data_IF_185327255497
#
_entry.id   IF_185327255497
#
_cell.length_a   1.000
_cell.length_b   1.000
_cell.length_c   1.000
_cell.angle_alpha   90.00
_cell.angle_beta   90.00
_cell.angle_gamma   90.00
#
_symmetry.space_group_name_H-M   'P 1'
#
loop_
_entity.id
_entity.type
_entity.pdbx_description
1 polymer ?
#
# COMPACT_ATOMS: atom_id res chain seq x y z
N UNK A 1 27.28 -31.43 31.52
CA UNK A 1 26.34 -32.21 30.97
C UNK A 1 24.83 -31.03 31.14
N UNK A 2 25.35 -30.77 30.33
CA UNK A 2 24.86 -30.15 28.68
C UNK A 2 23.22 -30.49 28.51
N UNK A 3 22.58 -29.17 27.41
CA UNK A 3 22.35 -28.28 26.55
C UNK A 3 20.99 -27.49 26.37
N UNK A 4 20.17 -26.43 26.50
CA UNK A 4 20.49 -26.04 25.65
C UNK A 4 18.94 -25.79 24.96
N UNK A 5 19.14 -24.10 24.92
CA UNK A 5 17.95 -23.14 24.31
C UNK A 5 17.53 -23.41 23.48
N UNK A 6 16.49 -23.42 22.58
CA UNK A 6 16.13 -23.05 21.43
C UNK A 6 14.98 -22.31 21.33
N UNK A 7 15.42 -20.81 21.05
CA UNK A 7 14.39 -19.58 20.74
C UNK A 7 14.04 -19.58 19.02
N UNK A 8 12.19 -20.11 19.76
CA UNK A 8 11.94 -20.23 17.87
C UNK A 8 11.71 -18.69 17.56
N UNK A 9 12.27 -18.13 16.16
CA UNK A 9 12.14 -16.81 15.43
C UNK A 9 10.35 -17.14 15.25
N UNK A 10 9.41 -15.93 15.69
CA UNK A 10 8.40 -15.98 15.05
C UNK A 10 8.75 -15.37 13.70
N UNK A 11 8.34 -16.23 12.25
CA UNK A 11 8.85 -15.50 11.31
C UNK A 11 7.69 -14.87 10.64
N UNK A 12 7.93 -13.54 10.68
CA UNK A 12 7.00 -12.33 10.15
C UNK A 12 6.28 -12.57 8.67
N UNK A 13 5.37 -13.51 9.02
CA UNK A 13 4.62 -13.79 7.90
C UNK A 13 3.31 -13.16 7.75
N UNK A 14 3.27 -11.94 7.05
CA UNK A 14 2.34 -11.15 6.24
C UNK A 14 1.86 -12.07 5.47
N UNK A 15 0.48 -12.84 5.47
CA UNK A 15 -0.24 -13.60 4.90
C UNK A 15 -0.35 -12.53 3.54
N UNK A 16 0.11 -13.64 2.47
CA UNK A 16 -0.40 -13.19 0.80
C UNK A 16 -2.14 -12.60 0.94
N UNK A 17 -2.44 -11.14 1.02
CA UNK A 17 -3.03 -10.53 -0.12
C UNK A 17 -4.35 -11.15 -0.34
N UNK A 18 -5.10 -11.98 0.37
CA UNK A 18 -6.72 -12.91 0.36
C UNK A 18 -7.72 -11.76 0.45
N UNK A 19 -7.60 -10.68 1.35
CA UNK A 19 -8.96 -10.09 1.79
C UNK A 19 -9.18 -8.78 1.65
N UNK A 20 -7.98 -7.95 1.03
CA UNK A 20 -8.03 -6.72 0.16
C UNK A 20 -8.52 -6.31 -1.20
N UNK A 21 -9.04 -7.34 -1.99
CA UNK A 21 -10.01 -6.92 -3.16
C UNK A 21 -11.42 -7.31 -2.79
N UNK A 22 -12.02 -6.06 -2.96
CA UNK A 22 -13.32 -5.82 -2.68
C UNK A 22 -13.91 -6.80 -4.28
N UNK A 23 -14.84 -7.32 -3.68
CA UNK A 23 -15.42 -8.62 -4.49
C UNK A 23 -15.62 -7.92 -6.05
N UNK A 24 -16.11 -6.67 -6.24
CA UNK A 24 -16.30 -6.35 -7.61
C UNK A 24 -14.94 -5.97 -8.52
N UNK A 25 -13.94 -6.25 -8.07
CA UNK A 25 -12.69 -5.28 -8.52
C UNK A 25 -11.98 -6.62 -10.02
N UNK A 26 -12.07 -7.82 -9.59
CA UNK A 26 -11.58 -9.43 -10.14
C UNK A 26 -12.30 -9.72 -11.11
N UNK A 27 -12.82 -9.51 -12.54
CA UNK A 27 -12.88 -9.38 -13.85
C UNK A 27 -12.24 -8.79 -15.14
N UNK A 28 -10.75 -9.31 -15.10
CA UNK A 28 -9.82 -8.74 -16.68
C UNK A 28 -8.95 -9.34 -16.85
N UNK A 29 -8.85 -10.38 -17.21
CA UNK A 29 -7.90 -11.03 -17.95
C UNK A 29 -6.37 -11.41 -17.57
N UNK A 30 -5.91 -12.69 -16.93
CA UNK A 30 -4.69 -12.86 -16.77
C UNK A 30 -4.15 -14.18 -17.67
N UNK A 31 -3.69 -13.79 -18.13
CA UNK A 31 -2.45 -14.40 -19.16
C UNK A 31 -1.55 -14.75 -19.08
N UNK A 32 -1.12 -16.11 -18.47
CA UNK A 32 0.06 -16.86 -17.53
C UNK A 32 0.83 -16.93 -18.72
N UNK A 33 2.60 -16.09 -18.35
CA UNK A 33 3.08 -16.57 -19.10
C UNK A 33 4.22 -16.71 -18.05
N UNK A 34 4.92 -18.00 -18.10
CA UNK A 34 5.78 -18.46 -17.21
C UNK A 34 7.26 -18.12 -17.69
N UNK A 35 8.27 -17.54 -16.87
CA UNK A 35 9.79 -17.59 -17.11
C UNK A 35 10.49 -18.31 -16.24
N UNK A 36 11.43 -19.15 -16.64
CA UNK A 36 12.03 -20.27 -16.39
C UNK A 36 13.05 -19.09 -15.77
N UNK A 37 13.65 -20.09 -14.74
CA UNK A 37 15.29 -19.88 -13.55
C UNK A 37 16.57 -20.20 -14.78
N UNK A 38 17.62 -19.46 -14.14
CA UNK A 38 19.03 -19.79 -15.07
C UNK A 38 20.17 -19.93 -14.01
N UNK A 39 20.78 -20.48 -12.90
CA UNK A 39 22.12 -20.69 -13.14
C UNK A 39 22.92 -19.65 -12.28
N UNK A 40 23.73 -20.29 -11.19
CA UNK A 40 24.78 -19.94 -10.87
C UNK A 40 26.05 -19.96 -11.46
N UNK A 41 27.46 -19.15 -11.85
CA UNK A 41 28.74 -19.21 -12.19
C UNK A 41 29.41 -18.44 -11.54
N UNK A 42 30.21 -19.13 -11.34
CA UNK A 42 31.24 -18.48 -9.98
C UNK A 42 32.62 -17.54 -10.75
N UNK A 43 32.70 -16.51 -9.62
CA UNK A 43 34.11 -15.92 -9.56
C UNK A 43 35.29 -16.14 -10.05
N UNK A 44 36.44 -15.52 -10.20
CA UNK A 44 37.72 -15.06 -9.37
C UNK A 44 38.06 -13.79 -9.14
N UNK A 45 38.87 -13.46 -7.85
CA UNK A 45 39.42 -12.70 -7.47
C UNK A 45 40.71 -12.29 -8.10
N UNK A 46 40.87 -11.16 -8.60
CA UNK A 46 42.53 -10.14 -8.45
C UNK A 46 42.46 -8.51 -7.62
N UNK A 47 42.92 -8.43 -6.49
CA UNK A 47 42.86 -7.51 -6.12
C UNK A 47 44.42 -6.44 -6.90
N UNK A 48 43.70 -5.34 -6.61
CA UNK A 48 44.92 -3.86 -6.60
C UNK A 48 44.26 -2.46 -6.40
N UNK A 49 44.40 -2.13 -5.55
CA UNK A 49 44.80 -0.61 -5.00
C UNK A 49 44.20 0.66 -6.05
N UNK A 50 43.31 1.20 -5.21
CA UNK A 50 43.33 2.81 -4.97
C UNK A 50 43.17 3.85 -6.32
N UNK A 51 41.79 4.76 -6.49
CA UNK A 51 41.65 6.10 -6.99
C UNK A 51 40.60 6.65 -6.26
N UNK A 52 40.24 7.73 -5.73
CA UNK A 52 39.53 8.26 -5.09
C UNK A 52 38.19 8.46 -5.86
N UNK A 53 37.22 8.66 -5.28
CA UNK A 53 35.84 8.52 -6.09
C UNK A 53 34.69 9.52 -5.14
N UNK A 54 34.49 10.66 -5.77
CA UNK A 54 33.92 11.55 -5.22
C UNK A 54 32.68 11.31 -5.94
N UNK A 55 31.65 11.70 -5.47
CA UNK A 55 30.16 10.70 -5.95
C UNK A 55 29.70 9.44 -6.44
N UNK A 56 29.25 8.81 -5.42
CA UNK A 56 28.45 7.94 -5.13
C UNK A 56 27.54 8.88 -4.60
N UNK A 57 26.03 8.97 -5.04
CA UNK A 57 25.07 8.98 -4.37
C UNK A 57 24.97 7.88 -2.86
N UNK A 58 24.78 8.41 -1.83
CA UNK A 58 24.46 7.64 -0.99
C UNK A 58 23.37 6.66 -1.47
N UNK A 59 24.21 5.14 -1.37
CA UNK A 59 22.73 4.30 -1.68
C UNK A 59 21.24 4.74 -0.96
N UNK A 60 20.35 4.31 -1.69
CA UNK A 60 18.92 4.82 -0.60
C UNK A 60 19.10 3.88 0.62
N UNK A 61 19.70 4.67 1.77
CA UNK A 61 19.78 3.62 3.16
C UNK A 61 18.34 3.86 3.21
N UNK A 62 18.33 2.58 3.33
CA UNK A 62 16.76 2.00 4.08
C UNK A 62 16.23 2.46 4.91
N UNK A 63 15.03 3.32 4.68
CA UNK A 63 14.72 4.24 5.58
C UNK A 63 13.77 3.35 6.77
N UNK A 64 13.27 3.64 7.92
CA UNK A 64 12.69 3.32 8.33
C UNK A 64 11.35 3.50 8.04
N UNK A 65 10.13 3.44 8.45
CA UNK A 65 8.85 4.24 8.09
C UNK A 65 8.71 4.81 8.96
N UNK A 66 9.10 5.15 10.52
CA UNK A 66 9.11 6.28 11.28
C UNK A 66 9.88 7.66 10.74
N UNK A 67 10.90 7.16 10.54
CA UNK A 67 11.73 8.27 9.53
C UNK A 67 10.76 9.06 8.16
N UNK A 68 10.50 8.23 7.60
CA UNK A 68 9.87 8.50 6.19
C UNK A 68 8.60 9.15 6.45
N UNK A 69 7.92 9.00 8.18
CA UNK A 69 6.66 9.62 8.46
C UNK A 69 7.26 11.03 8.87
N UNK A 70 8.45 10.79 9.61
CA UNK A 70 9.07 12.45 10.27
C UNK A 70 8.67 12.16 11.66
N UNK A 71 8.30 10.83 12.25
CA UNK A 71 7.87 10.29 13.68
C UNK A 71 9.45 10.93 14.25
N UNK A 72 9.08 11.63 15.94
CA UNK A 72 10.13 11.37 16.74
C UNK A 72 9.40 10.32 17.35
N UNK A 73 11.26 9.85 17.98
CA UNK A 73 11.03 8.54 19.19
C UNK A 73 10.06 8.76 20.08
N UNK A 74 9.57 9.88 20.61
CA UNK A 74 8.79 9.85 21.80
C UNK A 74 7.37 9.90 21.07
N UNK A 75 7.03 10.29 19.91
CA UNK A 75 5.49 10.41 19.52
C UNK A 75 5.17 8.68 19.04
N UNK A 76 6.31 8.27 18.24
CA UNK A 76 6.52 6.28 18.11
C UNK A 76 6.19 5.73 19.39
N UNK A 77 6.30 6.61 20.23
CA UNK A 77 6.07 5.39 21.43
C UNK A 77 4.84 5.46 22.09
N UNK A 78 3.96 6.97 21.91
CA UNK A 78 3.12 6.95 22.56
C UNK A 78 1.92 6.76 21.54
N UNK A 79 2.12 6.97 20.47
CA UNK A 79 1.42 5.81 19.25
C UNK A 79 1.57 4.22 19.74
N UNK A 80 2.74 3.54 19.64
CA UNK A 80 2.25 2.39 20.14
C UNK A 80 1.48 1.38 21.54
N UNK A 81 1.73 2.75 22.25
CA UNK A 81 1.15 2.57 23.47
C UNK A 81 -0.43 2.69 23.69
N UNK A 82 -0.55 3.81 23.07
CA UNK A 82 -2.16 3.80 22.41
C UNK A 82 -2.76 3.44 21.79
N UNK A 83 -2.30 2.43 20.62
CA UNK A 83 -2.97 1.82 19.78
C UNK A 83 -3.96 0.03 20.39
N UNK A 84 -3.23 -0.09 21.24
CA UNK A 84 -4.03 -1.24 21.71
C UNK A 84 -5.30 -0.92 22.48
N UNK A 85 -5.42 0.20 23.09
CA UNK A 85 -7.00 0.59 23.55
C UNK A 85 -8.20 1.50 22.56
N UNK A 86 -7.38 1.48 21.28
CA UNK A 86 -8.45 1.69 20.19
C UNK A 86 -8.63 0.31 19.47
N UNK A 87 -7.15 -0.46 19.06
CA UNK A 87 -7.59 -1.74 18.84
C UNK A 87 -8.41 -2.97 19.52
N UNK A 88 -9.11 -2.58 21.02
CA UNK A 88 -9.00 -3.80 21.83
C UNK A 88 -10.01 -4.63 21.67
N UNK A 89 -11.23 -4.71 20.46
CA UNK A 89 -11.88 -5.23 19.92
C UNK A 89 -11.70 -5.84 18.40
N UNK A 90 -10.47 -5.41 18.02
CA UNK A 90 -10.29 -6.15 16.98
C UNK A 90 -11.00 -5.26 15.68
N UNK A 91 -10.71 -5.85 14.55
CA UNK A 91 -11.51 -5.55 13.12
C UNK A 91 -13.04 -5.04 13.30
N UNK A 92 -13.11 -5.76 13.75
CA UNK A 92 -14.83 -5.50 14.21
C UNK A 92 -15.49 -4.66 15.40
N UNK A 93 -14.12 -3.95 16.29
CA UNK A 93 -14.96 -2.99 17.17
C UNK A 93 -15.75 -2.19 17.13
N UNK A 94 -15.97 -1.70 18.09
CA UNK A 94 -16.67 0.14 18.06
C UNK A 94 -16.02 1.28 17.20
N UNK A 95 -14.56 1.34 17.25
CA UNK A 95 -13.51 2.22 16.43
C UNK A 95 -14.17 1.70 14.78
N UNK A 96 -13.61 0.74 14.20
CA UNK A 96 -14.16 0.29 12.54
C UNK A 96 -15.39 0.27 12.38
N UNK A 97 -16.38 0.31 13.59
CA UNK A 97 -17.67 0.11 12.74
C UNK A 97 -17.79 1.57 12.54
N UNK A 98 -17.88 2.67 13.27
CA UNK A 98 -17.77 3.86 13.48
C UNK A 98 -17.45 4.72 12.02
N UNK A 99 -16.38 3.77 11.49
CA UNK A 99 -15.53 5.14 10.58
C UNK A 99 -16.59 5.00 9.51
N UNK A 100 -16.70 4.57 8.37
CA UNK A 100 -17.82 4.54 7.15
C UNK A 100 -19.09 5.22 7.21
N UNK A 101 -19.61 4.56 8.28
CA UNK A 101 -20.69 5.17 9.12
C UNK A 101 -20.88 7.07 9.71
N UNK A 102 -19.47 7.52 10.03
CA UNK A 102 -19.28 8.64 10.28
C UNK A 102 -18.70 9.54 8.90
N UNK A 103 -18.21 8.67 8.22
CA UNK A 103 -17.80 9.05 6.78
C UNK A 103 -19.17 9.33 6.15
N UNK A 104 -19.83 8.88 5.90
CA UNK A 104 -21.35 8.64 4.89
C UNK A 104 -21.95 9.67 5.73
N UNK A 105 -22.07 9.82 6.60
CA UNK A 105 -22.90 11.17 7.66
C UNK A 105 -22.26 12.32 7.23
N UNK A 106 -20.97 12.53 7.11
CA UNK A 106 -20.20 14.14 6.57
C UNK A 106 -19.84 14.32 4.88
N UNK A 107 -20.18 13.32 4.42
CA UNK A 107 -19.66 12.98 2.93
C UNK A 107 -20.50 12.62 2.07
N UNK A 108 -21.70 13.34 1.37
CA UNK A 108 -22.89 12.65 0.67
C UNK A 108 -22.06 11.92 -0.68
N UNK A 109 -21.02 11.93 -1.16
CA UNK A 109 -20.33 11.76 -2.16
C UNK A 109 -19.64 10.47 -2.08
N UNK A 110 -18.69 10.19 -0.68
CA UNK A 110 -18.42 9.02 -0.48
C UNK A 110 -20.06 7.68 0.04
N UNK A 111 -20.76 8.28 0.89
CA UNK A 111 -22.14 7.47 1.21
C UNK A 111 -22.55 7.40 -0.23
N UNK A 112 -22.84 7.86 -1.34
CA UNK A 112 -23.46 7.29 -2.76
C UNK A 112 -22.53 6.41 -3.14
N UNK A 113 -20.94 6.31 -3.02
CA UNK A 113 -20.20 5.44 -3.15
C UNK A 113 -20.31 3.79 -2.56
N UNK A 114 -20.48 3.84 -1.45
CA UNK A 114 -20.68 2.77 -0.84
C UNK A 114 -21.87 2.11 -1.22
N UNK A 115 -22.91 3.04 -0.92
CA UNK A 115 -24.39 2.75 -0.97
C UNK A 115 -24.71 2.27 -2.75
N UNK A 116 -23.82 2.39 -3.31
CA UNK A 116 -24.08 1.68 -5.22
C UNK A 116 -22.83 0.18 -5.01
N UNK A 117 -21.58 0.30 -4.05
CA UNK A 117 -21.15 -0.64 -3.81
C UNK A 117 -21.30 -1.71 -2.98
N UNK A 118 -22.28 -1.51 -1.86
CA UNK A 118 -23.30 -2.77 -1.18
C UNK A 118 -24.58 -2.58 -2.06
N UNK A 119 -25.74 -2.09 -2.66
CA UNK A 119 -25.89 -2.28 -3.72
C UNK A 119 -25.90 -3.62 -4.95
N UNK A 120 -24.55 -3.48 -5.19
CA UNK A 120 -23.79 -4.48 -6.07
C UNK A 120 -23.45 -6.17 -5.09
N UNK A 121 -22.83 -5.50 -4.06
CA UNK A 121 -22.64 -6.91 -2.95
C UNK A 121 -23.63 -7.80 -2.84
N UNK A 122 -25.08 -7.25 -2.77
CA UNK A 122 -26.72 -8.15 -2.34
C UNK A 122 -26.74 -8.37 -3.55
N UNK A 123 -26.48 -8.04 -4.91
CA UNK A 123 -26.64 -8.77 -6.28
C UNK A 123 -25.36 -10.29 -6.43
N UNK A 124 -24.44 -9.85 -5.51
CA UNK A 124 -23.44 -10.80 -6.10
C UNK A 124 -23.37 -12.08 -5.22
N UNK A 125 -24.11 -12.04 -4.04
CA UNK A 125 -24.18 -12.87 -2.86
C UNK A 125 -22.90 -12.60 -2.40
N UNK A 126 -22.29 -11.37 -1.81
CA UNK A 126 -21.03 -11.30 -1.09
C UNK A 126 -22.10 -11.57 0.11
N UNK A 127 -21.08 -12.25 1.07
CA UNK A 127 -21.17 -12.44 2.62
C UNK A 127 -20.84 -11.27 3.09
N UNK A 128 -20.28 -10.70 2.61
CA UNK A 128 -20.22 -9.00 3.32
C UNK A 128 -20.11 -7.89 2.73
N UNK A 129 -21.20 -7.02 3.64
CA UNK A 129 -21.27 -5.51 3.08
C UNK A 129 -19.98 -4.74 2.61
N UNK A 130 -20.60 -4.33 2.04
CA UNK A 130 -18.66 -3.61 0.84
C UNK A 130 -18.31 -2.57 2.29
N UNK A 131 -19.33 -1.84 3.29
CA UNK A 131 -18.93 -0.83 4.00
C UNK A 131 -18.36 -1.57 5.08
N UNK A 132 -19.09 -2.86 5.79
CA UNK A 132 -18.07 -3.75 6.57
C UNK A 132 -16.49 -3.79 6.52
N UNK A 133 -16.58 -4.35 5.24
CA UNK A 133 -14.98 -5.21 5.05
C UNK A 133 -14.09 -3.75 4.91
N UNK A 134 -14.62 -2.66 4.67
CA UNK A 134 -13.97 -1.36 4.33
C UNK A 134 -13.48 -0.92 5.88
N UNK A 135 -14.61 -0.88 6.86
CA UNK A 135 -14.55 -0.38 7.95
C UNK A 135 -12.73 -1.57 8.77
N UNK A 136 -13.26 -2.93 8.11
CA UNK A 136 -12.03 -3.78 8.54
C UNK A 136 -10.64 -3.93 7.98
N UNK A 137 -10.55 -3.41 6.49
CA UNK A 137 -9.45 -3.47 5.95
C UNK A 137 -8.71 -1.92 6.60
N UNK A 138 -9.98 -0.69 6.84
CA UNK A 138 -9.43 -0.18 7.28
C UNK A 138 -8.29 0.27 8.67
N UNK A 139 -8.94 -0.46 9.76
CA UNK A 139 -7.89 -0.98 10.54
C UNK A 139 -6.93 -1.95 10.65
N UNK A 140 -6.72 -2.80 9.90
CA UNK A 140 -5.94 -3.77 9.84
C UNK A 140 -4.59 -2.24 8.63
N UNK A 141 -5.39 -1.68 7.77
CA UNK A 141 -3.74 -0.89 7.49
C UNK A 141 -3.30 -0.02 8.95
N UNK A 142 -4.41 0.50 9.61
CA UNK A 142 -3.64 1.19 10.70
C UNK A 142 -2.65 0.47 11.60
N UNK A 143 -3.06 -0.78 11.48
CA UNK A 143 -2.42 -2.03 12.89
C UNK A 143 -1.16 -2.56 12.10
N UNK A 144 -1.35 -2.44 10.73
CA UNK A 144 0.06 -2.98 9.88
C UNK A 144 1.08 -1.95 9.77
N UNK A 145 0.43 -0.21 9.82
CA UNK A 145 1.67 0.92 9.91
C UNK A 145 2.17 1.22 11.24
N UNK A 146 1.23 0.89 11.87
CA UNK A 146 1.25 1.20 13.96
C UNK A 146 2.79 0.25 13.79
N UNK A 147 2.78 -1.06 13.65
CA UNK A 147 3.73 -2.33 14.09
C UNK A 147 4.98 -2.45 13.18
N UNK A 148 4.89 -2.05 12.44
CA UNK A 148 5.84 -1.93 11.15
C UNK A 148 7.02 -0.55 11.38
N UNK A 149 6.42 0.50 12.44
CA UNK A 149 7.22 2.08 12.50
C UNK A 149 8.54 1.90 12.76
N UNK A 150 9.66 0.75 12.84
CA UNK A 150 10.95 0.85 12.90
C UNK A 150 11.24 0.05 11.99
N UNK A 151 10.53 -0.55 10.95
CA UNK A 151 10.73 -1.68 9.87
C UNK A 151 10.74 -0.78 8.63
N UNK A 152 11.51 -1.35 7.79
CA UNK A 152 11.85 -0.71 6.52
C UNK A 152 10.29 -0.48 5.79
N UNK A 153 10.18 0.67 5.17
CA UNK A 153 8.75 1.37 4.35
C UNK A 153 8.35 1.19 3.55
N UNK A 154 9.40 0.05 2.46
CA UNK A 154 9.02 -0.12 1.41
C UNK A 154 7.71 -0.98 0.92
N UNK A 155 7.71 -1.92 1.50
CA UNK A 155 6.82 -2.97 1.82
C UNK A 155 5.21 -2.26 2.04
N UNK A 156 5.62 -1.10 3.06
CA UNK A 156 4.09 -0.30 3.55
C UNK A 156 3.47 0.84 2.61
N UNK A 157 4.36 1.07 2.24
CA UNK A 157 3.94 2.01 0.83
C UNK A 157 3.63 1.51 0.06
N UNK A 158 4.16 0.37 -0.35
CA UNK A 158 3.73 -0.24 -1.98
C UNK A 158 2.58 -1.11 -1.65
N UNK A 159 2.16 -1.33 -0.16
CA UNK A 159 1.09 -1.73 0.12
C UNK A 159 -0.22 -0.74 0.01
N UNK A 160 0.13 0.67 0.60
CA UNK A 160 -0.93 1.74 0.58
C UNK A 160 -1.73 1.97 -1.18
N UNK A 161 0.24 1.78 -1.83
CA UNK A 161 -0.18 2.62 -3.15
C UNK A 161 -1.41 1.80 -4.09
N UNK A 162 -0.41 0.59 -3.94
CA UNK A 162 -1.77 -0.64 -4.18
C UNK A 162 -3.12 -1.10 -4.14
N UNK A 163 -3.55 -0.43 -2.66
CA UNK A 163 -5.02 -0.42 -2.61
C UNK A 163 -5.46 1.28 -2.92
N UNK A 164 -4.61 2.06 -3.58
CA UNK A 164 -5.18 2.91 -3.77
C UNK A 164 -5.46 3.01 -5.64
N UNK A 165 -4.66 2.12 -5.84
CA UNK A 165 -4.69 1.82 -7.32
C UNK A 165 -6.17 1.00 -7.88
N UNK A 166 -6.18 0.09 -6.54
CA UNK A 166 -7.32 -0.58 -6.94
C UNK A 166 -9.20 0.53 -7.19
N UNK A 167 -8.82 1.14 -6.44
CA UNK A 167 -9.81 2.67 -6.70
C UNK A 167 -9.29 3.52 -7.61
N UNK A 168 -9.00 3.50 -8.75
CA UNK A 168 -9.14 4.55 -9.77
C UNK A 168 -9.92 4.71 -9.91
N UNK A 169 -10.37 3.54 -10.55
CA UNK A 169 -11.64 3.68 -11.85
C UNK A 169 -12.93 4.67 -10.69
N UNK A 170 -12.52 4.46 -9.56
CA UNK A 170 -13.85 5.74 -8.94
C UNK A 170 -13.25 6.39 -9.20
N UNK A 171 -12.66 6.85 -9.03
CA UNK A 171 -11.86 8.54 -9.70
C UNK A 171 -13.30 9.28 -10.54
N UNK A 172 -13.27 8.31 -11.89
CA UNK A 172 -14.36 8.85 -12.65
C UNK A 172 -15.70 9.07 -12.44
N UNK A 173 -16.06 8.21 -10.86
CA UNK A 173 -17.16 8.16 -10.35
C UNK A 173 -17.45 9.13 -8.97
N UNK A 174 -16.10 9.90 -8.97
CA UNK A 174 -16.10 10.97 -8.07
C UNK A 174 -15.30 10.96 -6.65
N UNK A 175 -15.04 10.01 -6.92
CA UNK A 175 -14.00 9.50 -5.59
C UNK A 175 -12.62 10.49 -5.99
N UNK A 176 -12.62 11.64 -5.61
CA UNK A 176 -11.48 12.39 -5.69
C UNK A 176 -10.66 12.98 -4.52
N UNK A 177 -9.66 13.63 -4.54
CA UNK A 177 -8.74 13.83 -2.98
C UNK A 177 -9.61 13.96 -2.25
N UNK A 178 -10.65 15.07 -2.56
CA UNK A 178 -11.15 15.26 -0.87
C UNK A 178 -11.64 14.62 -0.44
N UNK A 179 -12.69 13.13 -0.86
CA UNK A 179 -13.38 12.14 -0.39
C UNK A 179 -12.19 11.38 0.63
N UNK A 180 -10.82 10.94 -0.06
CA UNK A 180 -9.87 10.60 0.71
C UNK A 180 -8.99 11.97 2.10
N UNK A 181 -9.08 12.46 2.48
CA UNK A 181 -9.33 13.72 2.75
C UNK A 181 -9.93 13.79 4.15
N UNK A 182 -11.19 13.84 3.70
CA UNK A 182 -12.70 13.14 4.47
C UNK A 182 -12.27 12.03 5.60
N UNK A 183 -12.10 10.97 4.64
CA UNK A 183 -11.80 9.67 5.56
C UNK A 183 -10.37 9.80 6.65
N UNK A 184 -9.30 10.75 6.25
CA UNK A 184 -8.50 11.29 6.99
C UNK A 184 -8.66 11.68 8.11
N UNK A 185 -9.50 13.25 8.19
CA UNK A 185 -10.70 13.37 9.12
C UNK A 185 -11.57 12.56 9.84
N UNK A 186 -12.20 11.30 9.57
CA UNK A 186 -12.98 10.42 10.28
C UNK A 186 -11.84 9.54 11.45
N UNK A 187 -10.64 9.28 10.13
CA UNK A 187 -10.44 8.09 11.51
C UNK A 187 -9.93 8.95 12.45
N UNK A 188 -9.02 10.43 12.50
CA UNK A 188 -8.74 11.28 13.50
C UNK A 188 -9.75 11.48 14.57
N UNK A 189 -11.12 11.74 14.16
CA UNK A 189 -12.19 12.06 15.06
C UNK A 189 -12.80 10.34 15.52
N UNK A 190 -12.90 9.46 14.66
CA UNK A 190 -13.22 8.76 15.82
C UNK A 190 -11.81 8.29 16.87
N UNK A 191 -10.73 8.03 16.43
CA UNK A 191 -9.52 7.81 17.41
C UNK A 191 -9.90 8.86 18.78
N UNK A 192 -10.07 10.05 18.42
CA UNK A 192 -10.42 11.26 19.77
C UNK A 192 -11.14 10.75 20.46
N UNK A 193 -12.72 9.83 19.59
CA UNK A 193 -13.66 9.64 20.52
C UNK A 193 -13.46 8.88 21.07
N UNK A 194 -12.60 7.25 20.44
CA UNK A 194 -12.27 6.15 21.39
C UNK A 194 -11.26 6.67 22.44
N UNK A 195 -10.36 7.28 22.22
CA UNK A 195 -9.06 7.24 23.69
C UNK A 195 -8.66 9.11 23.68
N UNK A 196 -9.33 8.88 24.80
CA UNK A 196 -9.25 10.67 25.36
C UNK A 196 -7.62 11.55 25.70
N UNK A 197 -6.39 9.88 25.23
CA UNK A 197 -5.37 10.70 25.62
C UNK A 197 -4.93 10.95 23.91
N UNK A 198 -5.76 10.56 22.99
CA UNK A 198 -5.74 10.91 21.54
C UNK A 198 -6.44 13.04 21.34
N UNK A 199 -7.22 12.57 22.30
CA UNK A 199 -8.03 14.13 22.47
C UNK A 199 -6.98 14.93 23.48
N UNK A 200 -6.12 14.59 24.34
CA UNK A 200 -5.69 15.50 25.27
C UNK A 200 -4.56 16.01 24.89
N UNK A 201 -3.31 14.87 24.37
CA UNK A 201 -2.23 15.09 24.35
C UNK A 201 -1.26 15.49 22.83
N UNK A 202 -0.96 16.65 23.06
CA UNK A 202 -0.85 17.35 22.07
C UNK A 202 0.34 16.78 20.64
N UNK A 203 1.12 15.82 21.38
CA UNK A 203 2.21 15.31 20.68
C UNK A 203 2.24 14.11 19.88
N UNK A 204 1.08 13.30 20.82
CA UNK A 204 0.14 12.01 20.37
C UNK A 204 -0.89 12.47 18.91
N UNK A 205 -1.23 13.41 19.17
CA UNK A 205 -2.51 13.84 17.62
C UNK A 205 -1.31 14.54 16.38
N UNK A 206 -0.20 14.72 16.91
CA UNK A 206 0.68 14.73 16.08
C UNK A 206 0.69 13.98 15.46
N UNK A 207 1.32 12.67 15.72
CA UNK A 207 1.49 11.46 15.60
C UNK A 207 0.79 10.72 14.46
N UNK A 208 -0.52 11.29 15.67
CA UNK A 208 -1.74 10.42 14.38
C UNK A 208 -2.10 10.98 12.90
N UNK A 209 -1.71 12.70 13.42
CA UNK A 209 -1.55 13.13 12.24
C UNK A 209 -0.79 13.12 10.82
N UNK A 210 0.56 12.57 11.29
CA UNK A 210 1.02 12.57 10.40
C UNK A 210 1.00 10.95 10.09
N UNK A 211 0.48 9.72 10.48
CA UNK A 211 0.23 8.57 9.82
C UNK A 211 -0.93 9.01 8.87
N UNK A 212 -1.81 9.39 9.22
CA UNK A 212 -2.58 9.67 8.62
C UNK A 212 -2.85 10.30 7.46
N UNK A 213 -1.48 11.39 7.37
CA UNK A 213 -1.38 11.64 6.13
C UNK A 213 -0.25 11.04 5.57
N UNK A 214 0.40 9.92 6.06
CA UNK A 214 1.41 9.30 5.05
C UNK A 214 0.29 8.38 4.69
N UNK A 215 -0.52 7.47 5.19
CA UNK A 215 -1.47 6.39 4.61
C UNK A 215 -2.56 7.26 3.31
N UNK A 216 -2.83 8.35 3.99
CA UNK A 216 -3.90 9.49 2.31
C UNK A 216 -3.02 9.88 1.67
N UNK A 217 -1.68 9.86 1.41
CA UNK A 217 -0.97 10.44 0.32
C UNK A 217 -0.87 9.39 -0.51
N UNK A 218 -0.48 8.10 0.20
CA UNK A 218 0.14 6.90 -0.59
C UNK A 218 -1.28 6.05 -1.39
N UNK A 219 -2.79 6.25 -0.54
CA UNK A 219 -3.62 5.80 -1.53
C UNK A 219 -4.17 7.16 -2.89
N UNK A 220 -3.36 7.97 -2.29
CA UNK A 220 -3.96 9.07 -3.02
C UNK A 220 -3.16 9.27 -4.34
N UNK A 221 -1.95 8.93 -4.54
CA UNK A 221 -1.13 8.60 -5.16
C UNK A 221 -0.92 7.42 -6.13
N UNK A 222 -1.24 6.33 -5.22
CA UNK A 222 -1.44 4.46 -5.90
C UNK A 222 -2.74 5.16 -7.06
N UNK A 223 -3.85 6.13 -6.62
CA UNK A 223 -4.97 6.02 -7.23
C UNK A 223 -4.90 6.82 -9.04
N UNK A 224 -3.99 7.94 -8.32
CA UNK A 224 -3.42 8.80 -9.35
C UNK A 224 -2.61 8.51 -10.49
N UNK A 225 -1.74 7.22 -9.95
CA UNK A 225 -1.15 6.73 -11.18
C UNK A 225 -1.23 6.34 -12.25
N UNK A 226 -1.07 6.96 -13.24
CA UNK A 226 -1.36 6.64 -14.64
C UNK A 226 -0.61 5.04 -14.62
N UNK A 227 -1.08 4.19 -16.24
CA UNK A 227 -0.49 2.54 -15.84
C UNK A 227 0.47 3.59 -16.69
N UNK A 228 1.97 3.15 -16.79
CA UNK A 228 2.86 3.30 -17.56
C UNK A 228 2.50 2.62 -18.55
N UNK A 229 2.38 3.78 -19.86
CA UNK A 229 2.17 3.17 -21.30
C UNK A 229 3.63 2.64 -21.63
N UNK A 230 3.54 1.23 -21.48
CA UNK A 230 4.54 0.54 -22.23
C UNK A 230 4.42 0.94 -23.12
N UNK A 231 5.44 2.21 -23.70
CA UNK A 231 5.64 2.01 -25.31
C UNK A 231 6.36 0.88 -25.74
N UNK A 232 5.85 -0.27 -26.40
CA UNK A 232 6.90 -0.71 -27.24
C UNK A 232 6.67 -0.03 -29.18
N UNK A 233 8.11 0.65 -28.99
CA UNK A 233 8.73 1.34 -29.74
C UNK A 233 8.66 0.42 -31.37
N UNK A 234 7.46 0.03 -32.07
CA UNK A 234 7.89 -0.27 -33.29
C UNK A 234 8.66 0.55 -34.13
N UNK A 235 9.01 -0.09 -34.09
CA UNK A 235 10.32 0.31 -35.02
C UNK A 235 11.29 -1.08 -35.68
N UNK A 236 10.23 -1.88 -36.48
CA UNK A 236 11.57 -3.01 -36.91
C UNK A 236 10.70 -3.38 -38.36
N UNK A 237 10.90 -2.38 -39.59
CA UNK A 237 10.62 -2.69 -40.94
C UNK A 237 11.71 -3.14 -41.29
N UNK A 238 11.24 -4.42 -41.49
CA UNK A 238 12.50 -5.49 -41.92
C UNK A 238 12.34 -5.50 -43.62
N UNK A 239 12.42 -4.71 -44.45
CA UNK A 239 12.17 -4.67 -45.57
C UNK A 239 13.37 -3.92 -46.42
N UNK A 240 14.42 -4.28 -46.70
CA UNK A 240 15.60 -4.63 -47.51
C UNK A 240 16.33 -6.35 -47.95
N UNK A 241 15.26 -6.46 -49.17
CA UNK A 241 15.84 -6.96 -49.71
C UNK A 241 16.35 -6.86 -50.91
N UNK A 242 17.72 -7.07 -51.00
CA UNK A 242 18.74 -6.65 -52.36
C UNK A 242 18.13 -7.69 -53.53
N UNK A 243 17.61 -6.50 -54.57
CA UNK A 243 17.54 -7.52 -55.73
C UNK A 243 18.82 -8.32 -56.84
N UNK A 244 18.95 -9.38 -57.23
CA UNK A 244 20.29 -9.58 -58.01
C UNK A 244 19.98 -9.63 -59.46
N UNK A 245 20.76 -9.32 -60.32
CA UNK A 245 20.71 -8.70 -62.04
C UNK A 245 20.53 -9.91 -62.46
N UNK A 246 19.73 -10.06 -63.62
CA UNK A 246 19.64 -10.80 -64.22
C UNK A 246 20.76 -10.79 -65.34
N UNK A 247 21.29 -11.31 -65.66
CA UNK A 247 22.02 -11.50 -67.10
C UNK A 247 21.18 -12.14 -68.24
N UNK A 248 20.98 -11.76 -69.10
CA UNK A 248 20.56 -12.39 -70.42
C UNK A 248 21.46 -12.77 -71.65
N UNK A 249 22.29 -14.12 -71.62
CA UNK A 249 22.33 -14.38 -73.09
C UNK A 249 21.46 -14.65 -74.16
N UNK A 250 21.54 -13.98 -75.27
CA UNK A 250 21.37 -14.58 -76.43
C UNK A 250 22.32 -13.02 -77.37
#
# INVERSE_FOLDING_TARGET
MENGGSVEKEKNSLNPLAHTTCPHLGQMGRSRTECPEAESLRLPLTSKRSAGDLSCPPSPTRRNLNEVIGLSPYQQKLLVQCWPNIYTTGASGPFANSLYSTLSSRNAKAKELLAKADGVAVFSKSDFDCSVMHCRVTVEILDTVIKNLDNDHARITQYLTEIGKQHRHLKAEGLSSAVWDDLGDTIMDCARRRCEAVRKHKELRRAWLAIIAYIMDNLKQGQSMTRSSSTYDLSYDSSKVPCTKKNSSN
#
